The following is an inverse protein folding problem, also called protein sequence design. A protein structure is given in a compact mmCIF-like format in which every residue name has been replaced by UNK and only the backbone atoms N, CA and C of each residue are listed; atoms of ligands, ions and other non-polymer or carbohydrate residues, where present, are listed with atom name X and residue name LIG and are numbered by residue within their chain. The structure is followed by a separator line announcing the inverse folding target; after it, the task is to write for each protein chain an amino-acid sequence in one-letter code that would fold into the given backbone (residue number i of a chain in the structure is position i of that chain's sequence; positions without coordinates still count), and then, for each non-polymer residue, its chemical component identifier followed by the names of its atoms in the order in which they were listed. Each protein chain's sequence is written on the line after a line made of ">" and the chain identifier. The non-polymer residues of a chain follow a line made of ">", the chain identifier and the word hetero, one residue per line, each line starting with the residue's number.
data_IF_283701643136
#
_entry.id   IF_283701643136
#
_cell.length_a   1.000
_cell.length_b   1.000
_cell.length_c   1.000
_cell.angle_alpha   90.00
_cell.angle_beta   90.00
_cell.angle_gamma   90.00
#
_symmetry.space_group_name_H-M   'P 1'
#
loop_
_entity.id
_entity.type
_entity.pdbx_description
1 polymer ?
#
# COMPACT_ATOMS: atom_id res chain seq x y z
N UNK A 1 16.33 10.01 -14.00
CA UNK A 1 15.40 8.79 -13.52
C UNK A 1 15.57 8.00 -12.40
N UNK A 2 16.76 7.61 -12.66
CA UNK A 2 17.24 7.01 -10.51
C UNK A 2 16.72 7.74 -9.61
N UNK A 3 17.13 9.23 -9.14
CA UNK A 3 16.11 9.93 -8.49
C UNK A 3 14.53 9.88 -8.57
N UNK A 4 14.18 10.11 -9.18
CA UNK A 4 12.38 9.87 -9.61
C UNK A 4 12.14 8.78 -9.26
N UNK A 5 12.18 7.95 -9.36
CA UNK A 5 12.52 6.30 -8.90
C UNK A 5 12.41 6.15 -7.20
N UNK A 6 13.47 6.56 -6.58
CA UNK A 6 14.02 6.76 -5.33
C UNK A 6 12.93 7.41 -4.84
N UNK A 7 12.25 8.84 -5.16
CA UNK A 7 11.71 9.86 -4.68
C UNK A 7 9.96 9.21 -4.36
N UNK A 8 9.44 8.63 -5.70
CA UNK A 8 8.57 7.32 -5.53
C UNK A 8 8.56 6.38 -4.64
N UNK A 9 9.82 5.79 -4.81
CA UNK A 9 9.73 4.35 -3.83
C UNK A 9 9.85 4.96 -2.06
N UNK A 10 10.50 6.00 -1.62
CA UNK A 10 10.19 6.70 -0.23
C UNK A 10 8.63 7.13 -0.06
N UNK A 11 7.71 7.67 -1.42
CA UNK A 11 6.51 8.25 -1.48
C UNK A 11 6.01 6.81 -1.12
N UNK A 12 6.36 5.65 -1.98
CA UNK A 12 5.16 4.83 -1.14
C UNK A 12 5.18 3.77 -0.34
N UNK A 13 6.97 3.77 0.53
CA UNK A 13 7.08 3.79 1.82
C UNK A 13 6.09 4.49 3.27
N UNK A 14 6.07 5.95 2.71
CA UNK A 14 5.20 6.74 3.99
C UNK A 14 3.95 6.58 3.61
N UNK A 15 3.01 6.72 2.19
CA UNK A 15 1.67 6.07 1.75
C UNK A 15 1.52 4.32 2.83
N UNK A 16 2.46 3.66 2.67
CA UNK A 16 2.16 2.16 3.08
C UNK A 16 1.88 2.64 4.78
N UNK A 17 2.73 3.10 5.23
CA UNK A 17 2.52 3.71 6.65
C UNK A 17 1.23 4.32 7.23
N UNK A 18 1.06 5.21 6.52
CA UNK A 18 -0.05 6.09 6.58
C UNK A 18 -1.18 5.29 6.39
N UNK A 19 -1.58 3.88 5.28
CA UNK A 19 -2.28 3.31 5.21
C UNK A 19 -2.96 2.66 6.42
N UNK A 20 -1.99 1.63 7.42
CA UNK A 20 -2.24 1.41 8.74
C UNK A 20 -2.20 2.17 9.77
N UNK A 21 -1.49 2.63 9.95
CA UNK A 21 -0.98 3.57 11.27
C UNK A 21 -1.16 4.50 11.64
N UNK A 22 -1.01 5.96 10.56
CA UNK A 22 -1.20 7.48 10.96
C UNK A 22 -2.66 7.66 10.27
N UNK A 23 -3.24 7.11 9.61
CA UNK A 23 -4.43 7.28 8.54
C UNK A 23 -4.89 8.75 8.21
N UNK A 24 -4.10 9.32 7.61
CA UNK A 24 -4.37 11.07 7.09
C UNK A 24 -4.77 10.82 6.36
N UNK A 25 -5.33 9.91 5.58
CA UNK A 25 -5.66 9.87 4.35
C UNK A 25 -4.48 10.11 3.07
N UNK A 26 -3.36 10.22 3.30
CA UNK A 26 -2.27 10.29 1.98
C UNK A 26 -2.01 9.88 1.28
N UNK A 27 -2.34 8.51 1.65
CA UNK A 27 -1.90 7.14 1.06
C UNK A 27 -3.62 7.16 -0.40
N UNK A 28 -4.47 7.78 -0.31
CA UNK A 28 -5.04 8.00 -1.70
C UNK A 28 -4.55 8.26 -2.93
N UNK A 29 -5.25 7.88 -3.76
CA UNK A 29 -5.06 7.87 -4.98
C UNK A 29 -4.94 8.99 -5.42
N UNK A 30 -5.53 9.77 -5.06
CA UNK A 30 -5.90 11.56 -5.56
C UNK A 30 -4.11 11.87 -5.04
N UNK A 31 -3.96 12.13 -3.77
CA UNK A 31 -3.02 12.38 -3.21
C UNK A 31 -1.49 11.78 -3.83
N UNK A 32 -1.58 10.54 -3.60
CA UNK A 32 -0.35 9.79 -4.63
C UNK A 32 -0.39 10.24 -5.54
N UNK A 33 -1.33 10.47 -6.95
CA UNK A 33 -1.15 11.47 -8.01
C UNK A 33 -0.29 12.31 -8.25
N UNK A 34 -0.88 12.89 -7.44
CA UNK A 34 -0.58 14.53 -7.26
C UNK A 34 1.47 14.70 -6.79
N UNK A 35 1.37 13.91 -5.64
CA UNK A 35 3.44 13.28 -5.44
C UNK A 35 3.74 13.05 -7.08
N UNK A 36 3.73 12.06 -7.36
CA UNK A 36 4.02 10.98 -8.52
C UNK A 36 4.06 12.03 -9.37
N UNK A 37 2.78 12.96 -9.77
CA UNK A 37 3.15 13.85 -10.97
C UNK A 37 4.24 15.02 -10.74
N UNK A 38 3.87 15.61 -9.30
CA UNK A 38 5.37 16.67 -8.99
C UNK A 38 6.79 15.98 -9.27
N UNK A 39 6.91 14.66 -9.10
CA UNK A 39 8.27 14.57 -9.09
C UNK A 39 8.79 14.05 -10.61
N UNK A 40 7.45 13.33 -11.96
CA UNK A 40 7.27 13.33 -12.83
C UNK A 40 7.18 14.23 -14.08
N UNK A 41 7.06 15.65 -13.40
CA UNK A 41 6.18 16.34 -14.36
C UNK A 41 5.18 17.07 -15.16
N UNK A 42 4.09 16.02 -15.03
CA UNK A 42 2.56 15.90 -16.07
C UNK A 42 1.75 16.26 -14.90
N UNK A 43 0.98 17.48 -14.65
CA UNK A 43 0.19 17.70 -14.08
C UNK A 43 -1.46 16.78 -14.32
N UNK A 44 -1.62 17.53 -15.63
CA UNK A 44 -2.73 17.21 -16.07
C UNK A 44 -3.04 15.68 -15.60
N UNK A 45 -2.28 14.89 -16.56
CA UNK A 45 -2.29 13.34 -16.72
C UNK A 45 -2.24 12.49 -15.40
N UNK A 46 -1.09 13.17 -14.34
CA UNK A 46 -1.31 12.45 -12.80
C UNK A 46 -2.51 12.57 -12.04
N UNK A 47 -3.12 13.98 -12.19
CA UNK A 47 -4.42 13.82 -11.62
C UNK A 47 -5.51 13.54 -12.12
N UNK A 48 -5.84 13.52 -13.73
CA UNK A 48 -6.76 12.78 -14.06
C UNK A 48 -6.78 11.09 -13.32
N UNK A 49 -5.86 10.48 -13.95
CA UNK A 49 -5.42 9.35 -13.10
C UNK A 49 -5.56 8.61 -11.85
N UNK A 50 -4.79 9.78 -11.19
CA UNK A 50 -5.08 10.02 -9.70
C UNK A 50 -6.77 9.36 -8.99
N UNK A 51 -7.36 10.94 -10.38
CA UNK A 51 -9.13 10.69 -9.71
C UNK A 51 -9.78 9.42 -10.23
N UNK A 52 -9.45 8.59 -11.16
CA UNK A 52 -9.89 7.67 -11.73
C UNK A 52 -9.49 6.47 -10.91
N UNK A 53 -8.63 6.55 -10.54
CA UNK A 53 -8.09 5.19 -9.65
C UNK A 53 -8.92 5.54 -8.29
N UNK A 54 -8.77 6.91 -7.38
CA UNK A 54 -9.49 6.98 -6.79
C UNK A 54 -11.21 6.35 -6.37
N UNK A 55 -11.79 6.75 -7.72
CA UNK A 55 -13.50 6.50 -8.20
C UNK A 55 -13.30 4.75 -7.84
N UNK A 56 -12.64 4.30 -8.70
CA UNK A 56 -12.37 2.61 -8.67
C UNK A 56 -12.18 2.07 -7.33
N UNK A 57 -11.49 2.71 -6.36
CA UNK A 57 -11.27 2.36 -5.50
C UNK A 57 -12.23 2.21 -4.23
N UNK A 58 -13.12 3.53 -4.27
CA UNK A 58 -14.21 3.93 -3.44
C UNK A 58 -15.10 2.69 -3.59
N UNK A 59 -15.53 2.25 -3.77
CA UNK A 59 -16.60 1.16 -4.23
C UNK A 59 -15.57 -0.45 -3.20
N UNK A 60 -14.26 -0.41 -3.18
CA UNK A 60 -14.22 -1.47 -2.48
C UNK A 60 -14.14 -1.68 -1.26
N UNK A 61 -14.77 -2.02 -0.30
CA UNK A 61 -15.05 -1.40 1.24
C UNK A 61 -14.46 -3.30 1.75
N UNK A 62 -14.00 -3.66 2.69
CA UNK A 62 -13.58 -4.99 2.89
C UNK A 62 -14.50 -5.35 4.01
N UNK A 63 -15.18 -6.24 2.97
CA UNK A 63 -16.56 -7.26 3.35
C UNK A 63 -16.16 -8.66 3.86
N UNK A 64 -16.80 -8.96 5.17
CA UNK A 64 -16.41 -10.63 5.21
C UNK A 64 -15.10 -11.16 5.30
N UNK A 65 -13.58 -10.43 5.47
CA UNK A 65 -12.50 -10.90 5.64
C UNK A 65 -12.12 -10.69 3.75
N UNK A 66 -12.42 -10.19 3.00
CA UNK A 66 -11.93 -10.69 1.53
C UNK A 66 -10.91 -8.93 1.47
N UNK A 67 -9.74 -9.17 1.37
CA UNK A 67 -8.68 -8.34 1.26
C UNK A 67 -9.25 -7.51 -0.09
N UNK A 68 -9.33 -5.87 -0.23
CA UNK A 68 -9.30 -5.60 -1.28
C UNK A 68 -7.63 -5.27 -1.46
N UNK A 69 -7.52 -4.77 -3.04
CA UNK A 69 -6.01 -4.76 -3.89
C UNK A 69 -5.79 -3.72 -2.96
N UNK A 70 -4.32 -3.52 -3.17
CA UNK A 70 -3.32 -2.79 -2.42
C UNK A 70 -3.66 -0.76 -3.23
N UNK A 71 -4.25 0.08 -2.69
CA UNK A 71 -4.58 1.03 -3.20
C UNK A 71 -3.77 2.02 -3.25
N UNK A 72 -2.53 2.03 -2.54
CA UNK A 72 -0.97 2.73 -2.58
C UNK A 72 -0.25 2.13 -3.77
N UNK A 73 -0.01 1.19 -4.01
CA UNK A 73 0.65 0.41 -5.24
C UNK A 73 0.23 0.71 -6.55
N UNK A 74 -1.41 -0.17 -6.55
CA UNK A 74 -1.79 0.04 -7.61
C UNK A 74 -1.79 1.71 -8.03
N UNK A 75 -2.17 3.06 -6.85
CA UNK A 75 -2.36 4.75 -7.31
C UNK A 75 -0.90 4.84 -7.83
N UNK A 76 0.38 4.18 -6.97
CA UNK A 76 1.55 4.97 -7.59
C UNK A 76 1.67 4.51 -9.39
N UNK A 77 1.87 2.66 -9.22
CA UNK A 77 1.93 2.41 -10.88
C UNK A 77 1.15 3.15 -11.40
N UNK A 78 -0.32 3.05 -11.38
CA UNK A 78 -0.98 3.07 -12.40
C UNK A 78 -0.99 4.95 -12.65
N UNK A 79 -0.71 5.51 -11.97
CA UNK A 79 -0.30 7.39 -12.67
C UNK A 79 1.11 7.28 -12.67
N UNK A 80 2.25 6.67 -12.32
CA UNK A 80 3.19 6.92 -12.83
C UNK A 80 3.53 6.06 -14.54
N UNK A 81 2.66 5.18 -14.80
CA UNK A 81 2.14 4.19 -16.13
C UNK A 81 1.56 5.43 -17.08
N UNK A 82 0.34 5.98 -16.93
CA UNK A 82 -0.35 7.17 -17.55
C UNK A 82 1.05 8.33 -17.86
N UNK A 83 1.52 8.60 -17.15
CA UNK A 83 2.81 9.44 -17.20
C UNK A 83 3.60 9.18 -18.34
N UNK A 84 4.30 8.44 -17.88
CA UNK A 84 4.95 7.36 -18.95
C UNK A 84 4.66 7.23 -20.60
N UNK A 85 3.72 6.43 -20.38
CA UNK A 85 2.90 5.82 -22.05
C UNK A 85 2.64 7.52 -22.46
N UNK A 86 2.11 8.58 -21.84
CA UNK A 86 1.52 9.52 -22.21
C UNK A 86 -0.04 9.43 -23.14
N UNK A 87 -0.36 7.82 -22.66
CA UNK A 87 -1.50 7.07 -22.72
C UNK A 87 -3.09 7.58 -22.17
N UNK A 88 -4.30 7.40 -23.08
CA UNK A 88 -5.19 7.45 -21.73
C UNK A 88 -5.36 7.17 -20.51
N UNK A 89 -5.63 7.73 -19.82
CA UNK A 89 -5.63 7.38 -18.37
C UNK A 89 -6.03 6.21 -18.10
N UNK A 90 -7.41 6.33 -18.72
CA UNK A 90 -8.32 4.77 -18.50
C UNK A 90 -7.21 3.72 -18.68
N UNK A 91 -6.34 3.62 -19.78
CA UNK A 91 -5.41 2.52 -19.65
C UNK A 91 -4.39 2.42 -17.84
N UNK A 92 -3.95 3.26 -17.78
CA UNK A 92 -3.64 3.13 -16.45
C UNK A 92 -4.34 2.53 -14.99
N UNK A 93 -5.65 2.98 -15.06
CA UNK A 93 -6.52 2.25 -14.04
C UNK A 93 -6.41 0.56 -14.89
N UNK A 94 -6.83 0.36 -16.12
CA UNK A 94 -6.59 -1.45 -16.67
C UNK A 94 -4.93 -2.07 -16.49
N UNK A 95 -4.04 -1.11 -16.08
CA UNK A 95 -2.98 -1.91 -15.71
C UNK A 95 -2.68 -1.46 -13.77
N UNK A 96 -2.98 -0.52 -13.33
CA UNK A 96 -3.27 -0.97 -12.05
C UNK A 96 -3.87 -1.73 -11.13
N UNK A 97 -4.68 -2.13 -11.45
CA UNK A 97 -5.24 -3.32 -10.94
C UNK A 97 -4.71 -4.47 -10.85
N UNK A 98 -3.99 -5.32 -11.83
CA UNK A 98 -3.47 -6.63 -11.48
C UNK A 98 -1.82 -6.08 -10.71
N UNK A 99 -1.29 -5.50 -10.65
CA UNK A 99 -0.04 -4.99 -9.82
C UNK A 99 -0.82 -4.73 -8.51
N UNK A 100 -1.86 -3.92 -8.02
CA UNK A 100 -2.65 -3.39 -6.89
C UNK A 100 -3.02 -5.11 -6.20
N UNK A 101 -3.84 -5.86 -7.02
CA UNK A 101 -3.94 -7.35 -6.84
C UNK A 101 -2.58 -8.20 -6.35
N UNK A 102 -1.87 -8.28 -7.69
CA UNK A 102 -0.16 -8.93 -7.36
C UNK A 102 0.45 -8.61 -5.56
N UNK A 103 0.54 -7.20 -5.58
CA UNK A 103 1.04 -6.43 -4.69
C UNK A 103 -0.02 -7.15 -3.06
N UNK A 104 -1.03 -6.80 -2.86
CA UNK A 104 -2.12 -7.76 -2.12
C UNK A 104 -1.70 -9.50 -1.61
N UNK A 105 -1.51 -9.98 -2.78
CA UNK A 105 -1.44 -10.99 -2.71
C UNK A 105 0.10 -11.63 -1.75
N UNK A 106 1.48 -10.46 -2.22
CA UNK A 106 2.61 -10.46 -1.50
C UNK A 106 2.57 -10.55 -0.30
N UNK A 107 1.59 -9.50 0.26
CA UNK A 107 1.21 -8.89 1.70
C UNK A 107 0.68 -10.16 2.44
N UNK A 108 -0.56 -10.82 1.98
CA UNK A 108 -1.43 -12.05 2.19
C UNK A 108 -0.18 -12.80 2.56
N UNK A 109 0.91 -13.26 1.56
CA UNK A 109 1.62 -14.49 1.66
C UNK A 109 2.40 -14.23 2.80
N UNK A 110 3.26 -13.15 2.73
CA UNK A 110 4.22 -12.24 4.05
C UNK A 110 3.50 -12.70 5.73
N UNK A 111 2.19 -12.11 5.66
CA UNK A 111 1.52 -12.23 6.58
C UNK A 111 1.16 -14.08 6.91
N UNK A 112 0.99 -14.62 5.92
CA UNK A 112 0.62 -16.12 6.65
C UNK A 112 2.17 -17.14 6.94
N UNK A 113 3.80 -16.08 6.22
CA UNK A 113 4.55 -17.13 6.69
C UNK A 113 5.43 -16.27 8.11
N UNK A 114 4.30 -15.71 8.76
CA UNK A 114 4.25 -15.03 10.32
C UNK A 114 3.25 -15.37 11.01
N UNK A 115 2.37 -16.20 9.99
CA UNK A 115 1.33 -16.71 11.40
C UNK A 115 1.68 -17.76 12.38
N UNK A 116 2.95 -18.83 12.61
CA UNK A 116 3.32 -19.15 13.48
C UNK A 116 3.62 -18.46 15.05
N UNK A 117 4.18 -17.19 14.24
CA UNK A 117 4.77 -16.08 15.29
C UNK A 117 2.84 -15.92 16.72
N UNK A 118 2.02 -15.80 15.76
CA UNK A 118 1.03 -14.92 16.32
C UNK A 118 0.41 -16.66 17.29
N UNK A 119 0.62 -17.93 16.95
CA UNK A 119 0.07 -18.69 17.86
C UNK A 119 0.96 -18.89 18.97
N UNK A 120 2.37 -18.11 19.29
CA UNK A 120 3.36 -18.23 20.64
C UNK A 120 2.38 -17.00 21.08
N UNK A 121 1.92 -16.19 20.67
CA UNK A 121 1.22 -14.74 21.42
C UNK A 121 -0.07 -15.45 22.19
N UNK A 122 -0.87 -16.50 21.65
CA UNK A 122 -1.95 -17.38 21.99
C UNK A 122 -1.34 -17.99 22.80
N UNK A 123 0.01 -18.87 22.84
CA UNK A 123 0.07 -19.56 24.65
C UNK A 123 0.60 -18.50 25.28
N UNK A 124 1.33 -17.27 25.25
CA UNK A 124 1.87 -16.32 26.26
C UNK A 124 0.65 -15.93 26.81
N UNK A 125 -1.05 -15.67 26.08
CA UNK A 125 -1.80 -15.15 26.82
C UNK A 125 -2.65 -16.08 27.44
N UNK A 126 -2.62 -17.71 27.41
CA UNK A 126 -3.23 -18.31 28.08
C UNK A 126 -2.87 -18.82 29.18
N UNK A 127 -1.21 -18.12 29.00
CA UNK A 127 -0.34 -18.47 30.11
C UNK A 127 -0.50 -17.07 31.48
N UNK A 128 -1.12 -16.25 30.86
CA UNK A 128 -1.38 -14.55 31.43
C UNK A 128 0.08 -13.95 31.17
N UNK A 129 0.71 -14.10 30.76
CA UNK A 129 2.14 -13.46 30.48
C UNK A 129 2.16 -12.76 29.90
N UNK A 130 2.28 -11.40 30.44
CA UNK A 130 1.96 -9.81 29.72
C UNK A 130 3.39 -9.52 29.14
N UNK A 131 4.54 -10.06 29.85
CA UNK A 131 5.48 -9.09 29.09
C UNK A 131 5.69 -10.34 27.67
N UNK A 132 5.44 -11.48 27.65
CA UNK A 132 5.70 -12.50 26.63
C UNK A 132 4.96 -11.81 25.55
N UNK A 133 3.82 -11.09 25.84
CA UNK A 133 2.90 -11.12 24.88
C UNK A 133 3.52 -9.56 24.22
N UNK A 134 3.85 -8.44 25.17
CA UNK A 134 4.25 -7.37 24.73
C UNK A 134 5.91 -7.45 23.84
N UNK A 135 6.78 -8.73 24.87
CA UNK A 135 7.71 -8.81 23.65
C UNK A 135 7.78 -9.46 21.99
N UNK A 136 6.68 -9.86 22.06
CA UNK A 136 6.17 -10.72 20.56
C UNK A 136 5.58 -9.22 20.21
N UNK A 137 4.74 -8.54 20.15
CA UNK A 137 4.16 -7.56 19.95
C UNK A 137 5.11 -6.61 19.57
N UNK A 138 6.12 -5.95 20.07
CA UNK A 138 7.58 -5.30 19.98
C UNK A 138 8.47 -6.11 18.38
N UNK A 139 8.28 -7.18 18.39
CA UNK A 139 9.17 -7.95 17.33
C UNK A 139 8.27 -7.93 16.05
N UNK A 140 7.25 -8.38 16.35
CA UNK A 140 5.82 -7.84 15.29
C UNK A 140 5.56 -6.92 14.78
N UNK A 141 5.84 -5.84 15.60
CA UNK A 141 5.69 -4.13 14.74
C UNK A 141 7.47 -3.80 14.25
N UNK A 142 7.98 -3.93 14.91
CA UNK A 142 9.42 -3.98 14.05
C UNK A 142 9.63 -4.90 12.93
N UNK A 143 9.31 -6.15 12.62
CA UNK A 143 9.31 -6.96 11.83
C UNK A 143 7.88 -6.23 10.55
N UNK A 144 7.16 -5.77 10.93
CA UNK A 144 5.81 -5.33 9.77
C UNK A 144 6.53 -3.74 9.49
N UNK A 145 6.76 -3.33 10.29
CA UNK A 145 7.92 -1.84 10.05
C UNK A 145 9.05 -1.92 8.71
N UNK A 146 9.22 -2.78 9.19
CA UNK A 146 10.38 -3.11 7.83
C UNK A 146 10.36 -3.68 6.79
N UNK A 147 9.03 -4.60 6.75
CA UNK A 147 8.29 -5.17 5.75
C UNK A 147 7.97 -4.35 4.65
N UNK A 148 6.97 -3.14 5.57
CA UNK A 148 6.18 -2.14 4.91
C UNK A 148 7.10 -0.93 4.16
N UNK A 149 8.45 -0.83 4.44
CA UNK A 149 9.34 -0.34 3.69
C UNK A 149 9.74 -0.85 1.97
#
# INVERSE_FOLDING_TARGET
>A
MFVQALLIGIWAGLAGIDLFDLQLHVHRPVVTGLVVWIILGDVKTGLIAGGMLELVWMGMVPLAGAQPPNVVIGGIIGTAFAIFTKEDPNIAVGVAVPFAIAAQAGITLLCTVFSPVMHKADEYAANADVRGIERINYHLYCIKKELEL
#
